data_IF_784893020767
#
_entry.id   IF_784893020767
#
_cell.length_a   1.000
_cell.length_b   1.000
_cell.length_c   1.000
_cell.angle_alpha   90.00
_cell.angle_beta   90.00
_cell.angle_gamma   90.00
#
_symmetry.space_group_name_H-M   'P 1'
#
loop_
_entity.id
_entity.type
_entity.pdbx_description
1 polymer ?
#
# COMPACT_ATOMS: atom_id res chain seq x y z
N UNK A 1 12.01 -2.14 -23.67
CA UNK A 1 10.81 -2.48 -22.88
C UNK A 1 9.45 -1.83 -22.79
N UNK A 2 8.20 -1.68 -23.32
CA UNK A 2 6.94 -1.08 -23.07
C UNK A 2 6.58 -1.67 -22.32
N UNK A 3 6.80 -1.30 -20.92
CA UNK A 3 6.23 -1.36 -19.73
C UNK A 3 4.77 -0.93 -19.01
N UNK A 4 4.39 -0.04 -19.81
CA UNK A 4 3.49 1.33 -19.64
C UNK A 4 2.35 1.04 -20.21
N UNK A 5 1.96 0.22 -21.10
CA UNK A 5 0.77 -0.18 -21.64
C UNK A 5 0.17 -1.08 -20.79
N UNK A 6 0.61 -1.95 -19.55
CA UNK A 6 -0.77 -2.61 -18.68
C UNK A 6 -1.04 -1.97 -17.64
N UNK A 7 -0.44 -0.41 -17.25
CA UNK A 7 -0.88 0.91 -16.39
C UNK A 7 -2.04 1.51 -17.02
N UNK A 8 -3.04 2.21 -15.90
CA UNK A 8 -3.47 3.29 -15.99
C UNK A 8 -2.95 3.88 -14.89
N UNK A 9 -2.38 5.31 -15.93
CA UNK A 9 -1.67 6.47 -15.41
C UNK A 9 -2.66 7.33 -14.59
N UNK A 10 -2.25 7.56 -13.46
CA UNK A 10 -3.59 8.40 -12.20
C UNK A 10 -2.64 9.59 -11.77
N UNK A 11 -3.39 10.84 -11.44
CA UNK A 11 -2.75 12.21 -10.54
C UNK A 11 -3.47 12.14 -9.39
N UNK A 12 -3.06 12.67 -8.54
CA UNK A 12 -3.70 12.58 -7.02
C UNK A 12 -2.61 13.43 -6.12
N UNK A 13 -3.65 14.23 -5.28
CA UNK A 13 -2.89 15.24 -3.91
C UNK A 13 -3.25 14.06 -3.00
N UNK A 14 -3.57 13.02 -2.86
CA UNK A 14 -3.53 11.91 -1.65
C UNK A 14 -4.17 11.05 -2.20
N UNK A 15 -3.72 9.58 -2.09
CA UNK A 15 -4.55 8.47 -2.37
C UNK A 15 -4.40 7.45 -1.80
N UNK A 16 -5.84 7.13 -1.15
CA UNK A 16 -6.13 6.06 0.52
C UNK A 16 -6.22 5.20 -0.32
N UNK A 17 -5.58 3.95 -0.13
CA UNK A 17 -5.42 2.41 -0.20
C UNK A 17 -5.83 1.94 0.86
N UNK A 18 -7.14 0.81 0.46
CA UNK A 18 -7.55 0.18 1.78
C UNK A 18 -8.33 -1.13 1.22
N UNK A 19 -7.94 -1.78 2.12
CA UNK A 19 -8.51 -3.37 1.99
C UNK A 19 -10.19 -3.58 2.00
N UNK A 20 -11.38 -3.93 0.75
CA UNK A 20 -12.69 -4.50 0.89
C UNK A 20 -12.55 -5.88 0.66
N UNK A 21 -13.63 -6.66 1.53
CA UNK A 21 -14.02 -7.35 0.99
C UNK A 21 -14.56 -7.10 -0.28
N UNK A 22 -14.61 -6.14 -0.74
CA UNK A 22 -15.36 -6.30 -2.22
C UNK A 22 -14.85 -4.60 -2.79
N UNK A 23 -13.55 -5.02 -3.31
CA UNK A 23 -13.24 -4.05 -4.41
C UNK A 23 -13.07 -4.08 -5.42
N UNK A 24 -14.02 -3.25 -6.34
CA UNK A 24 -14.01 -3.11 -7.70
C UNK A 24 -13.41 -2.27 -8.02
N UNK A 25 -12.30 -2.15 -7.79
CA UNK A 25 -10.87 -1.62 -8.44
C UNK A 25 -11.35 -1.79 -10.43
N UNK A 26 -11.99 -0.84 -10.90
CA UNK A 26 -12.86 -1.22 -12.21
C UNK A 26 -11.90 -1.39 -13.10
N UNK A 27 -12.23 -3.09 -13.63
CA UNK A 27 -12.63 -3.60 -14.81
C UNK A 27 -11.45 -3.38 -15.97
N UNK A 28 -10.01 -3.10 -15.88
CA UNK A 28 -9.31 -3.82 -16.32
C UNK A 28 -8.12 -5.01 -15.48
N UNK A 29 -8.65 -6.15 -15.92
CA UNK A 29 -7.85 -7.10 -15.55
C UNK A 29 -6.55 -7.59 -16.38
N UNK A 30 -6.21 -6.24 -16.48
CA UNK A 30 -4.15 -6.47 -17.04
C UNK A 30 -3.51 -7.71 -16.15
N UNK A 31 -3.36 -8.55 -16.30
CA UNK A 31 -2.39 -9.69 -16.40
C UNK A 31 -0.74 -8.89 -16.34
N UNK A 32 -0.37 -9.25 -15.14
CA UNK A 32 1.39 -8.72 -15.22
C UNK A 32 2.19 -9.86 -15.21
N UNK A 33 2.69 -10.22 -16.59
CA UNK A 33 3.78 -11.02 -17.20
C UNK A 33 4.58 -11.60 -15.82
N UNK A 34 4.89 -13.05 -16.03
CA UNK A 34 5.73 -13.43 -14.89
C UNK A 34 7.19 -12.99 -15.17
N UNK A 35 7.53 -12.56 -16.14
CA UNK A 35 9.22 -12.04 -16.34
C UNK A 35 8.89 -10.58 -16.11
N UNK A 36 7.68 -9.90 -15.58
CA UNK A 36 8.38 -8.41 -15.12
C UNK A 36 8.09 -9.00 -13.47
N UNK A 37 7.77 -9.99 -12.97
CA UNK A 37 7.95 -10.13 -11.38
C UNK A 37 9.04 -10.61 -10.67
N UNK A 38 10.07 -11.22 -11.77
CA UNK A 38 11.46 -12.00 -11.02
C UNK A 38 12.28 -11.10 -10.59
N UNK A 39 11.66 -9.98 -10.10
CA UNK A 39 12.95 -9.05 -9.17
C UNK A 39 11.62 -8.68 -8.07
N UNK A 40 11.04 -8.96 -7.34
CA UNK A 40 9.93 -8.67 -6.55
C UNK A 40 10.16 -9.72 -5.64
N UNK A 41 10.21 -9.33 -4.12
CA UNK A 41 10.72 -10.18 -3.31
C UNK A 41 9.34 -10.83 -2.73
N UNK A 42 8.35 -10.39 -2.91
CA UNK A 42 6.92 -10.97 -2.53
C UNK A 42 6.40 -11.87 -3.81
N UNK A 43 7.34 -12.12 -4.66
CA UNK A 43 7.18 -13.07 -5.67
C UNK A 43 6.90 -14.13 -5.51
N UNK A 44 5.53 -15.03 -5.29
CA UNK A 44 4.89 -16.38 -4.45
C UNK A 44 4.49 -16.90 -6.14
N UNK A 45 5.12 -18.26 -6.51
CA UNK A 45 5.11 -18.67 -7.01
C UNK A 45 3.42 -19.35 -7.52
N UNK A 46 2.60 -19.26 -8.32
CA UNK A 46 1.44 -19.53 -7.85
C UNK A 46 0.31 -18.84 -8.08
N UNK A 47 0.33 -17.57 -7.95
CA UNK A 47 -0.55 -16.41 -7.19
C UNK A 47 -0.58 -15.82 -8.57
N UNK A 48 -2.12 -15.33 -8.55
CA UNK A 48 -2.01 -14.63 -9.71
C UNK A 48 -2.23 -13.11 -9.62
N UNK A 49 -1.94 -11.75 -10.57
CA UNK A 49 -1.50 -10.38 -10.09
C UNK A 49 -1.95 -9.73 -11.55
N UNK A 50 -2.78 -8.58 -10.65
CA UNK A 50 -3.22 -7.94 -11.75
C UNK A 50 -2.69 -6.00 -11.54
N UNK A 51 -2.31 -5.65 -12.50
CA UNK A 51 -1.64 -4.19 -12.69
C UNK A 51 -3.02 -3.16 -12.64
N UNK A 52 -2.73 -2.37 -11.58
CA UNK A 52 -4.09 -1.12 -10.81
C UNK A 52 -3.83 -0.08 -11.72
N UNK A 53 -2.52 0.52 -11.21
CA UNK A 53 -2.48 2.17 -11.70
C UNK A 53 -0.80 2.16 -11.17
N UNK A 54 -0.61 3.41 -12.38
CA UNK A 54 0.96 3.94 -12.47
C UNK A 54 0.85 5.29 -12.02
N UNK A 55 1.40 5.62 -10.86
CA UNK A 55 1.86 7.25 -11.03
C UNK A 55 3.09 7.90 -10.39
N UNK A 56 3.37 9.27 -10.99
CA UNK A 56 5.00 9.63 -10.25
C UNK A 56 4.92 10.15 -8.33
N UNK A 57 5.38 9.60 -8.13
CA UNK A 57 6.06 9.68 -6.90
C UNK A 57 6.60 11.13 -5.96
N UNK A 58 6.95 11.78 -7.47
CA UNK A 58 7.76 13.58 -7.77
C UNK A 58 7.29 13.53 -8.68
N UNK A 59 7.29 15.48 -8.35
CA UNK A 59 6.82 16.87 -9.55
C UNK A 59 7.86 16.18 -10.43
N UNK A 60 8.89 15.59 -10.64
CA UNK A 60 10.00 16.04 -11.72
C UNK A 60 9.77 14.28 -12.65
N UNK A 61 9.03 13.39 -12.41
CA UNK A 61 8.79 12.07 -12.71
C UNK A 61 10.07 11.06 -12.62
N UNK A 62 11.09 11.26 -11.78
CA UNK A 62 12.64 10.68 -11.43
C UNK A 62 11.88 9.45 -10.89
N UNK A 63 11.07 8.85 -10.06
CA UNK A 63 10.32 7.72 -9.48
C UNK A 63 8.83 7.80 -9.95
N UNK A 64 8.70 6.45 -10.30
CA UNK A 64 7.14 6.12 -10.40
C UNK A 64 7.10 4.78 -9.53
N UNK A 65 5.78 5.10 -8.85
CA UNK A 65 5.12 4.04 -8.56
C UNK A 65 3.93 3.33 -9.04
N UNK A 66 4.00 2.02 -9.08
CA UNK A 66 3.44 1.15 -9.24
C UNK A 66 2.20 0.02 -8.21
N UNK A 67 1.19 0.27 -8.41
CA UNK A 67 0.38 -0.91 -8.03
C UNK A 67 -0.21 -1.59 -8.55
N UNK A 68 -0.02 -3.34 -7.21
CA UNK A 68 -0.22 -4.39 -8.10
C UNK A 68 -0.94 -4.99 -7.03
N UNK A 69 -2.32 -5.56 -8.02
CA UNK A 69 -3.30 -6.36 -6.69
C UNK A 69 -2.56 -7.57 -6.87
N UNK A 70 -2.76 -8.69 -5.53
CA UNK A 70 -2.42 -9.70 -5.46
C UNK A 70 -3.42 -10.40 -5.57
N UNK A 71 -4.06 -11.33 -6.39
CA UNK A 71 -5.31 -12.25 -6.36
C UNK A 71 -5.25 -13.68 -5.77
N UNK A 72 -5.44 -13.47 -4.12
CA UNK A 72 -5.51 -14.58 -3.22
C UNK A 72 -6.47 -15.64 -4.07
N UNK A 73 -6.66 -16.88 -3.71
CA UNK A 73 -7.89 -18.06 -3.96
C UNK A 73 -9.19 -17.16 -2.95
N UNK A 74 -9.89 -17.82 -3.18
CA UNK A 74 -11.66 -17.85 -2.09
C UNK A 74 -11.06 -17.43 -0.91
N UNK A 75 -9.80 -18.20 -0.07
CA UNK A 75 -9.55 -18.29 0.61
C UNK A 75 -8.48 -17.48 1.14
N UNK A 76 -7.86 -16.63 0.48
CA UNK A 76 -6.27 -16.09 0.38
C UNK A 76 -6.68 -14.66 1.23
N UNK A 77 -5.73 -14.18 1.46
CA UNK A 77 -5.75 -12.55 1.58
C UNK A 77 -5.47 -11.56 -0.12
N UNK A 78 -6.54 -11.00 -0.04
CA UNK A 78 -6.16 -9.92 -1.50
C UNK A 78 -5.52 -9.33 -1.00
N UNK A 79 -4.30 -8.64 -1.70
CA UNK A 79 -3.84 -7.52 -0.96
C UNK A 79 -2.96 -6.91 -2.21
N UNK A 80 -2.70 -5.43 -2.32
CA UNK A 80 -2.57 -4.41 -2.92
C UNK A 80 -0.73 -3.87 -2.35
N UNK A 81 0.03 -4.51 -3.46
CA UNK A 81 1.90 -3.43 -3.17
C UNK A 81 1.87 -2.69 -3.62
N UNK A 82 2.74 -2.44 -3.57
CA UNK A 82 3.04 -0.65 -4.03
C UNK A 82 4.82 -0.70 -4.60
N UNK A 83 5.36 -1.14 -5.57
CA UNK A 83 6.38 -0.85 -6.30
C UNK A 83 7.39 0.40 -6.52
N UNK A 84 7.86 1.04 -6.23
CA UNK A 84 9.09 2.79 -6.88
C UNK A 84 10.30 1.86 -7.13
N UNK A 85 10.20 2.31 -8.16
CA UNK A 85 11.35 2.81 -9.00
C UNK A 85 11.49 4.21 -9.25
N UNK A 86 13.46 3.97 -9.52
CA UNK A 86 13.78 5.29 -10.26
C UNK A 86 13.83 5.04 -11.33
N UNK A 87 13.04 6.25 -12.44
CA UNK A 87 12.68 5.93 -14.14
C UNK A 87 14.03 5.32 -14.65
N UNK A 88 15.14 6.44 -14.29
CA UNK A 88 16.51 6.67 -14.81
C UNK A 88 16.93 5.05 -14.69
N UNK A 89 17.29 4.09 -15.27
CA UNK A 89 17.64 2.96 -15.11
C UNK A 89 16.64 1.77 -14.69
N UNK A 90 15.46 1.80 -14.53
CA UNK A 90 14.44 1.17 -14.29
C UNK A 90 14.56 0.24 -12.31
N UNK A 91 15.53 1.12 -11.52
CA UNK A 91 15.74 0.45 -10.31
C UNK A 91 14.66 0.40 -9.70
N UNK A 92 14.44 -0.87 -8.72
CA UNK A 92 13.47 -0.99 -8.30
C UNK A 92 14.69 -0.27 -6.83
N UNK A 93 13.37 0.93 -5.82
CA UNK A 93 13.85 1.18 -4.63
C UNK A 93 13.05 0.96 -3.24
N UNK A 94 11.67 1.15 -3.97
CA UNK A 94 10.92 0.36 -2.50
C UNK A 94 9.77 -0.65 -2.85
N UNK A 95 9.10 -1.31 -1.83
CA UNK A 95 8.58 -2.69 -1.95
C UNK A 95 7.74 -2.27 -1.01
N UNK A 96 6.23 -2.62 -0.64
CA UNK A 96 5.68 -2.45 0.86
C UNK A 96 4.41 -3.01 0.28
N UNK A 97 3.51 -3.85 1.34
CA UNK A 97 1.82 -3.86 1.39
C UNK A 97 1.24 -2.95 1.99
N UNK A 98 0.29 -2.43 0.59
CA UNK A 98 -0.25 -1.02 1.50
C UNK A 98 -1.85 -1.29 1.83
N UNK A 99 -2.20 -2.37 1.50
CA UNK A 99 -3.42 -2.87 2.06
C UNK A 99 -3.82 -4.49 1.75
N UNK A 100 -4.27 -5.13 3.20
CA UNK A 100 -4.47 -6.45 3.37
C UNK A 100 -5.93 -6.68 3.99
N UNK A 101 -6.83 -7.47 3.92
CA UNK A 101 -7.70 -8.40 4.40
C UNK A 101 -7.38 -9.59 4.76
N UNK A 102 -7.23 -10.09 5.67
CA UNK A 102 -6.93 -11.36 6.04
C UNK A 102 -7.49 -11.77 7.22
N UNK A 103 -8.24 -12.86 7.29
CA UNK A 103 -8.69 -13.66 8.27
C UNK A 103 -7.66 -15.13 8.87
N UNK A 104 -7.07 -14.40 9.72
CA UNK A 104 -5.70 -15.61 10.37
C UNK A 104 -6.48 -16.52 11.25
N UNK A 105 -6.49 -17.94 11.32
CA UNK A 105 -6.90 -18.99 12.17
C UNK A 105 -7.91 -18.88 13.03
N UNK A 106 -9.15 -18.38 12.00
CA UNK A 106 -10.82 -18.67 12.29
C UNK A 106 -11.11 -17.29 13.39
N UNK A 107 -10.04 -16.96 14.11
CA UNK A 107 -10.16 -16.02 15.65
C UNK A 107 -9.32 -14.90 14.96
N UNK A 108 -8.10 -14.39 14.14
CA UNK A 108 -8.27 -13.06 14.33
C UNK A 108 -8.60 -12.18 12.72
N UNK A 109 -8.64 -11.47 13.08
CA UNK A 109 -8.72 -10.54 12.02
C UNK A 109 -7.70 -9.46 11.43
N UNK A 110 -6.85 -9.16 10.69
CA UNK A 110 -5.79 -8.57 10.05
C UNK A 110 -6.32 -7.43 8.76
N UNK A 111 -6.44 -6.31 9.30
CA UNK A 111 -6.72 -5.28 8.08
C UNK A 111 -5.95 -4.02 8.12
N UNK A 112 -5.17 -3.59 7.18
CA UNK A 112 -4.02 -2.76 6.74
C UNK A 112 -4.74 -2.09 6.02
N UNK A 113 -4.46 -0.82 6.23
CA UNK A 113 -4.96 0.41 4.66
C UNK A 113 -3.57 1.81 4.98
N UNK A 114 -3.46 1.94 3.55
CA UNK A 114 -2.20 3.08 3.53
C UNK A 114 -2.68 4.40 2.56
N UNK A 115 -1.94 5.23 3.20
CA UNK A 115 -2.38 6.37 2.48
C UNK A 115 -0.99 7.12 1.69
N UNK A 116 -1.17 7.89 0.50
CA UNK A 116 -0.15 8.10 -0.43
C UNK A 116 -0.55 9.90 -0.15
N UNK A 117 0.64 10.16 0.00
CA UNK A 117 0.66 11.63 0.11
C UNK A 117 1.95 12.38 0.18
N UNK A 118 2.00 13.61 -0.23
CA UNK A 118 3.16 14.58 0.27
C UNK A 118 3.12 15.22 1.63
N UNK A 119 3.67 14.75 2.61
CA UNK A 119 3.20 14.43 4.12
C UNK A 119 4.33 15.21 4.96
N UNK A 120 5.60 16.48 4.33
CA UNK A 120 6.40 17.08 4.58
C UNK A 120 6.50 18.04 3.51
N UNK A 121 5.87 18.05 2.68
CA UNK A 121 5.95 18.88 1.39
C UNK A 121 7.35 19.31 0.78
N UNK A 122 8.01 17.92 0.89
CA UNK A 122 9.18 18.07 -0.25
C UNK A 122 8.92 18.06 -1.37
N UNK A 123 7.94 17.63 -1.50
CA UNK A 123 7.31 17.36 -3.15
C UNK A 123 7.50 16.17 -3.56
N UNK A 124 7.88 14.91 -2.75
CA UNK A 124 7.63 13.05 -3.04
C UNK A 124 6.86 13.13 -2.14
N UNK A 125 6.17 11.91 -2.82
CA UNK A 125 5.27 11.01 -2.12
C UNK A 125 5.73 10.51 -0.82
N UNK A 126 5.08 10.23 0.62
CA UNK A 126 5.33 9.54 1.34
C UNK A 126 4.11 8.25 1.56
N UNK A 127 4.03 7.37 2.53
CA UNK A 127 3.39 6.65 2.60
C UNK A 127 3.09 6.10 3.79
N UNK A 128 2.06 6.54 4.56
CA UNK A 128 1.70 6.20 5.91
C UNK A 128 0.47 5.06 5.74
N UNK A 129 1.15 4.42 6.60
CA UNK A 129 0.21 2.39 6.78
C UNK A 129 -0.37 2.77 8.45
N UNK A 130 -1.40 2.10 8.07
CA UNK A 130 -1.95 1.60 9.84
C UNK A 130 -2.37 0.16 9.45
N UNK A 131 -2.04 -0.87 10.12
CA UNK A 131 -2.29 -1.99 10.28
C UNK A 131 -2.94 -2.38 11.80
N UNK A 132 -3.98 -2.96 11.38
CA UNK A 132 -4.94 -3.53 12.60
C UNK A 132 -4.77 -4.47 12.88
N UNK A 133 -4.61 -5.65 13.64
CA UNK A 133 -5.01 -7.04 14.39
C UNK A 133 -6.42 -6.68 15.41
N UNK A 134 -7.25 -7.91 14.76
CA UNK A 134 -8.77 -7.96 15.78
C UNK A 134 -8.19 -9.39 16.34
N UNK A 135 -8.29 -9.72 17.36
CA UNK A 135 -9.09 -11.14 18.20
C UNK A 135 -9.77 -11.35 18.40
N UNK A 136 -10.70 -11.93 18.05
CA UNK A 136 -12.12 -12.45 18.56
C UNK A 136 -12.23 -13.00 19.76
N UNK A 137 -11.27 -14.16 20.10
CA UNK A 137 -11.44 -14.94 21.04
C UNK A 137 -11.15 -13.81 22.15
N UNK A 138 -12.16 -14.64 23.57
CA UNK A 138 -12.47 -13.59 25.01
C UNK A 138 -11.37 -14.10 25.59
N UNK A 139 -10.44 -13.01 26.17
CA UNK A 139 -9.33 -12.55 26.57
C UNK A 139 -9.34 -13.93 28.11
N UNK A 140 -7.89 -14.63 28.41
CA UNK A 140 -8.29 -15.54 29.70
C UNK A 140 -6.81 -14.98 29.91
N UNK A 141 -6.66 -15.78 31.61
CA UNK A 141 -5.23 -15.25 31.76
C UNK A 141 -3.81 -15.88 31.19
N UNK A 142 -4.69 -17.20 30.68
CA UNK A 142 -3.37 -17.89 29.96
C UNK A 142 -2.96 -17.60 28.59
N UNK A 143 -3.87 -16.70 27.99
CA UNK A 143 -4.10 -16.16 26.53
C UNK A 143 -4.42 -15.08 26.21
N UNK A 144 -4.10 -13.58 26.77
CA UNK A 144 -4.92 -12.26 26.56
C UNK A 144 -4.70 -11.82 25.61
N UNK A 145 -5.51 -10.90 25.01
CA UNK A 145 -6.59 -10.78 24.11
C UNK A 145 -4.69 -9.85 23.43
N UNK A 146 -5.20 -10.41 22.14
CA UNK A 146 -3.88 -9.93 21.39
C UNK A 146 -3.88 -8.24 20.08
N UNK A 147 -5.27 -8.27 20.48
CA UNK A 147 -5.01 -7.09 19.63
C UNK A 147 -4.87 -6.10 19.87
N UNK A 148 -4.50 -4.86 18.76
CA UNK A 148 -4.13 -3.85 18.93
C UNK A 148 -3.99 -3.08 17.26
N UNK A 149 -3.14 -1.96 17.26
CA UNK A 149 -2.66 -1.20 16.36
C UNK A 149 -1.63 -0.76 16.69
N UNK A 150 -1.13 -0.82 15.49
CA UNK A 150 0.35 -0.09 14.42
C UNK A 150 -0.12 1.00 13.53
N UNK A 151 0.96 1.74 13.68
CA UNK A 151 0.89 2.97 12.70
C UNK A 151 2.46 3.60 12.37
N UNK A 152 2.56 3.31 10.73
CA UNK A 152 4.17 3.88 10.95
C UNK A 152 3.54 4.73 9.01
N UNK A 153 5.24 5.16 9.15
CA UNK A 153 5.44 5.83 7.79
C UNK A 153 6.78 5.60 7.01
N UNK A 154 6.79 5.76 5.67
CA UNK A 154 7.49 5.68 4.96
C UNK A 154 7.90 7.02 4.67
N UNK A 155 9.08 7.36 4.58
CA UNK A 155 9.27 8.56 4.03
C UNK A 155 10.77 8.64 3.06
N UNK A 156 10.62 9.31 2.15
CA UNK A 156 11.80 9.36 1.31
C UNK A 156 12.80 10.24 1.82
N UNK A 157 13.77 9.44 1.89
CA UNK A 157 15.44 10.14 2.35
C UNK A 157 16.54 9.53 1.74
N UNK A 158 17.37 11.24 1.19
CA UNK A 158 18.64 10.09 0.76
C UNK A 158 18.63 8.94 -0.62
N UNK A 159 17.30 9.25 -1.30
CA UNK A 159 17.29 7.82 -2.59
C UNK A 159 16.49 7.14 -2.45
N UNK A 160 15.86 6.31 -0.89
CA UNK A 160 15.25 5.48 -0.56
C UNK A 160 14.21 5.47 0.36
N UNK A 161 13.40 4.96 0.55
CA UNK A 161 12.51 4.79 1.97
C UNK A 161 12.84 4.28 2.90
N UNK A 162 12.58 5.08 4.17
CA UNK A 162 12.88 5.03 5.76
C UNK A 162 11.64 4.81 6.32
N UNK A 163 11.28 3.52 7.02
CA UNK A 163 10.17 3.16 8.21
C UNK A 163 10.47 4.26 9.80
N UNK A 164 9.14 4.88 9.82
CA UNK A 164 9.68 5.84 10.78
C UNK A 164 8.43 5.26 11.85
N UNK A 165 8.37 5.97 13.20
CA UNK A 165 6.88 5.66 14.03
C UNK A 165 5.70 6.71 13.44
N UNK A 166 5.20 6.44 13.49
CA UNK A 166 3.90 7.21 12.73
C UNK A 166 3.28 8.74 14.22
N UNK A 167 3.88 9.68 14.23
CA UNK A 167 3.41 10.51 15.64
C UNK A 167 2.02 11.20 14.62
N UNK A 168 1.10 10.78 15.91
CA UNK A 168 -0.86 11.39 15.53
C UNK A 168 -0.72 12.80 14.92
N UNK A 169 0.38 13.65 15.81
CA UNK A 169 0.58 14.75 15.15
C UNK A 169 0.35 15.19 13.99
N UNK A 170 1.30 14.56 13.13
CA UNK A 170 1.46 14.48 11.79
C UNK A 170 0.07 14.28 10.98
N UNK A 171 -0.83 13.21 11.28
CA UNK A 171 -2.07 12.95 10.69
C UNK A 171 -3.10 14.32 11.13
N UNK A 172 -2.76 15.28 12.42
CA UNK A 172 -3.96 16.41 12.44
C UNK A 172 -3.97 17.09 11.58
N UNK A 173 -2.41 17.62 11.25
CA UNK A 173 -2.20 18.59 9.99
C UNK A 173 -2.80 18.55 9.06
N UNK A 174 -3.03 16.88 8.33
CA UNK A 174 -3.75 16.38 7.12
C UNK A 174 -4.94 16.04 7.53
N UNK A 175 -5.58 15.67 8.51
CA UNK A 175 -6.95 15.67 8.35
C UNK A 175 -7.85 17.34 8.99
N UNK A 176 -7.05 18.32 9.23
CA UNK A 176 -7.76 19.68 9.58
C UNK A 176 -7.64 20.45 8.27
N UNK A 177 -6.79 19.89 7.48
CA UNK A 177 -6.78 20.69 5.69
C UNK A 177 -7.96 20.33 5.19
N UNK A 178 -8.44 18.90 5.64
CA UNK A 178 -10.10 18.94 4.76
C UNK A 178 -11.21 19.07 5.70
N UNK A 179 -10.99 18.96 6.72
CA UNK A 179 -12.11 19.12 7.56
C UNK A 179 -12.80 20.91 7.98
N UNK A 180 -11.74 21.85 7.37
CA UNK A 180 -12.63 23.05 7.64
C UNK A 180 -13.21 24.06 6.49
N UNK A 181 -13.51 23.15 5.76
CA UNK A 181 -14.41 23.47 3.88
C UNK A 181 -15.90 23.23 4.20
N UNK A 182 -16.66 23.23 5.37
CA UNK A 182 -17.69 22.26 5.45
C UNK A 182 -18.63 22.50 6.58
N UNK A 183 -18.50 23.63 7.23
CA UNK A 183 -19.81 23.89 8.25
C UNK A 183 -19.92 25.35 8.14
#
# INVERSE_FOLDING_TARGET
>A
MQTDSLFTEIQFETLHVYAGMTQALSSSRNMIPSAHLEHFSFYKKGMNYSAVHKFSMDKNRKYNAYLIKMEGDTSGPSAVYILVFQTDGMKLIFESELAVYQLLASSFERTQNAWIADFDGDGIMDIGVHNQLIDFEKSIPEAPNSSGSKQFMYRFKNGKYEMESWNYDILKKYALIKGNGHR
#
